data_IF_478654202039
#
_entry.id   IF_478654202039
#
_cell.length_a   1.000
_cell.length_b   1.000
_cell.length_c   1.000
_cell.angle_alpha   90.00
_cell.angle_beta   90.00
_cell.angle_gamma   90.00
#
_symmetry.space_group_name_H-M   'P 1'
#
loop_
_entity.id
_entity.type
_entity.pdbx_description
1 polymer ?
#
# COMPACT_ATOMS: atom_id res chain seq x y z
N UNK A 1 -16.95 17.74 -10.93
CA UNK A 1 -15.90 17.19 -11.11
C UNK A 1 -15.95 15.77 -10.50
N UNK A 2 -14.94 14.75 -11.17
CA UNK A 2 -15.26 13.75 -10.41
C UNK A 2 -13.93 13.85 -9.69
N UNK A 3 -14.27 12.30 -8.61
CA UNK A 3 -13.16 12.83 -7.17
C UNK A 3 -12.31 11.50 -7.26
N UNK A 4 -11.25 11.36 -7.23
CA UNK A 4 -10.74 9.81 -7.54
C UNK A 4 -10.13 9.48 -6.13
N UNK A 5 -10.06 8.14 -5.98
CA UNK A 5 -9.31 7.21 -5.09
C UNK A 5 -7.95 6.76 -5.61
N UNK A 6 -6.98 7.69 -5.15
CA UNK A 6 -5.80 7.31 -5.80
C UNK A 6 -4.48 6.34 -5.54
N UNK A 7 -4.42 5.63 -6.27
CA UNK A 7 -3.06 4.68 -5.74
C UNK A 7 -1.89 5.09 -6.43
N UNK A 8 -0.83 5.47 -5.68
CA UNK A 8 0.21 6.96 -6.12
C UNK A 8 1.66 5.72 -5.65
N UNK A 9 2.20 5.43 -6.83
CA UNK A 9 3.72 4.46 -6.45
C UNK A 9 3.94 3.70 -7.68
N UNK A 10 4.33 2.83 -7.29
CA UNK A 10 5.16 1.30 -8.52
C UNK A 10 3.75 0.58 -8.70
N UNK A 11 4.11 0.58 -10.23
CA UNK A 11 3.74 -0.38 -10.93
C UNK A 11 4.53 -1.44 -11.24
N UNK A 12 4.64 -2.53 -10.88
CA UNK A 12 5.35 -3.41 -11.83
C UNK A 12 5.28 -5.21 -11.78
N UNK A 13 5.93 -5.59 -12.22
CA UNK A 13 6.00 -7.29 -12.59
C UNK A 13 6.67 -8.26 -12.14
N UNK A 14 6.19 -8.84 -11.45
CA UNK A 14 6.71 -10.26 -10.49
C UNK A 14 6.82 -11.53 -11.78
N UNK A 15 8.27 -11.83 -12.18
CA UNK A 15 8.77 -12.57 -13.11
C UNK A 15 8.75 -13.63 -12.09
N UNK A 16 7.89 -14.47 -12.48
CA UNK A 16 8.11 -16.17 -11.91
C UNK A 16 9.09 -16.83 -12.97
N UNK A 17 9.36 -18.21 -12.66
CA UNK A 17 9.91 -18.65 -13.72
C UNK A 17 8.83 -19.20 -14.77
N UNK A 18 8.31 -19.49 -14.75
CA UNK A 18 7.17 -19.99 -15.58
C UNK A 18 5.94 -18.75 -15.98
N UNK A 19 5.60 -17.28 -15.20
CA UNK A 19 4.57 -17.05 -15.42
C UNK A 19 4.90 -14.96 -15.13
N UNK A 20 4.04 -14.30 -15.31
CA UNK A 20 4.53 -12.88 -14.87
C UNK A 20 3.19 -12.33 -14.48
N UNK A 21 3.47 -11.80 -13.26
CA UNK A 21 1.86 -11.49 -12.39
C UNK A 21 2.49 -9.78 -12.45
N UNK A 22 1.22 -9.00 -13.11
CA UNK A 22 0.87 -7.58 -12.76
C UNK A 22 0.81 -6.95 -11.03
N UNK A 23 1.63 -6.31 -10.53
CA UNK A 23 1.62 -6.23 -9.53
C UNK A 23 1.62 -4.59 -8.82
N UNK A 24 2.28 -4.11 -7.30
CA UNK A 24 2.11 -2.98 -6.99
C UNK A 24 1.15 -2.57 -5.96
N UNK A 25 1.93 -2.35 -4.41
CA UNK A 25 0.54 -2.49 -4.03
C UNK A 25 -0.07 -1.37 -4.18
N UNK A 26 0.07 -0.11 -4.54
CA UNK A 26 -1.00 1.36 -4.76
C UNK A 26 -1.63 1.04 -5.71
N UNK A 27 -0.91 0.18 -6.83
CA UNK A 27 -2.14 -0.32 -8.51
C UNK A 27 -3.17 -1.53 -7.63
N UNK A 28 -2.84 -2.36 -7.07
CA UNK A 28 -3.39 -3.11 -6.20
C UNK A 28 -4.93 -2.45 -5.29
N UNK A 29 -4.33 -2.06 -4.15
CA UNK A 29 -5.02 -0.82 -3.69
C UNK A 29 -5.90 -0.63 -4.52
N UNK A 30 -5.87 0.51 -5.47
CA UNK A 30 -6.57 0.99 -6.77
C UNK A 30 -7.51 0.33 -7.23
N UNK A 31 -7.08 -0.87 -7.99
CA UNK A 31 -8.52 -1.69 -7.78
C UNK A 31 -9.28 -2.46 -7.37
N UNK A 32 -8.77 -2.50 -6.19
CA UNK A 32 -9.95 -2.96 -4.72
C UNK A 32 -11.20 -2.24 -5.06
N UNK A 33 -10.56 -1.00 -4.86
CA UNK A 33 -10.92 0.72 -4.44
C UNK A 33 -11.91 0.53 -5.76
N UNK A 34 -11.42 0.20 -7.09
CA UNK A 34 -12.83 0.43 -7.93
C UNK A 34 -13.91 -0.80 -7.95
N UNK A 35 -13.17 -2.46 -7.51
CA UNK A 35 -14.09 -2.82 -7.28
C UNK A 35 -15.81 -2.78 -6.11
N UNK A 36 -15.19 -2.15 -5.47
CA UNK A 36 -15.93 -1.54 -4.29
C UNK A 36 -16.84 -0.12 -5.01
N UNK A 37 -16.66 0.29 -6.26
CA UNK A 37 -17.79 0.95 -6.60
C UNK A 37 -16.90 2.45 -6.69
N UNK A 38 -15.93 2.81 -6.56
CA UNK A 38 -15.13 4.25 -6.89
C UNK A 38 -14.63 4.02 -7.76
N UNK A 39 -14.75 5.99 -8.09
CA UNK A 39 -13.39 6.19 -9.43
C UNK A 39 -12.05 5.96 -8.92
N UNK A 40 -11.62 5.04 -8.96
CA UNK A 40 -10.23 4.70 -8.83
C UNK A 40 -9.11 4.65 -9.88
N UNK A 41 -8.42 5.18 -9.52
CA UNK A 41 -7.22 5.47 -9.98
C UNK A 41 -5.64 5.34 -10.07
N UNK A 42 -4.62 4.60 -10.54
CA UNK A 42 -3.30 4.64 -10.50
C UNK A 42 -2.68 5.33 -10.90
N UNK A 43 -1.34 6.29 -10.14
CA UNK A 43 -0.43 6.98 -11.09
C UNK A 43 0.61 6.40 -10.77
N UNK A 44 1.57 5.73 -11.72
CA UNK A 44 2.76 5.59 -11.81
C UNK A 44 3.74 6.26 -13.38
N UNK A 45 4.58 5.23 -13.38
CA UNK A 45 5.04 5.22 -14.59
C UNK A 45 5.53 3.94 -15.18
N UNK A 46 5.43 3.72 -16.69
CA UNK A 46 6.12 2.83 -17.49
C UNK A 46 6.83 3.21 -18.44
N UNK A 47 8.06 2.07 -19.12
CA UNK A 47 8.88 2.03 -20.05
C UNK A 47 8.73 2.13 -21.26
N UNK A 48 9.24 2.65 -22.49
CA UNK A 48 9.31 2.60 -23.64
C UNK A 48 9.17 1.09 -24.22
N UNK A 49 8.68 0.08 -23.70
CA UNK A 49 9.12 -1.07 -23.75
C UNK A 49 7.85 -2.29 -23.64
N UNK A 50 8.06 -3.37 -24.26
CA UNK A 50 6.75 -4.40 -24.15
C UNK A 50 5.96 -4.54 -23.19
N UNK A 51 6.68 -4.04 -22.00
CA UNK A 51 6.10 -4.15 -20.67
C UNK A 51 5.07 -3.28 -19.95
N UNK A 52 5.80 -2.17 -20.32
CA UNK A 52 4.93 -1.26 -20.79
C UNK A 52 3.31 -1.20 -21.52
N UNK A 53 3.45 -1.46 -22.34
CA UNK A 53 2.25 -1.73 -23.27
C UNK A 53 1.35 -2.59 -22.51
N UNK A 54 1.66 -4.19 -22.04
CA UNK A 54 1.53 -5.10 -21.50
C UNK A 54 0.64 -4.42 -20.15
N UNK A 55 1.36 -3.88 -19.01
CA UNK A 55 0.77 -2.36 -18.37
C UNK A 55 -0.17 -1.72 -18.64
N UNK A 56 -0.19 -1.38 -19.31
CA UNK A 56 -1.44 -0.11 -19.94
C UNK A 56 -2.72 -1.21 -20.62
N UNK A 57 -2.40 -2.41 -20.88
CA UNK A 57 -3.57 -3.13 -21.66
C UNK A 57 -4.21 -3.82 -20.40
N UNK A 58 -3.52 -4.45 -19.55
CA UNK A 58 -3.92 -5.00 -18.12
C UNK A 58 -4.42 -4.22 -17.50
N UNK A 59 -4.40 -3.03 -17.33
CA UNK A 59 -5.22 -1.80 -16.64
C UNK A 59 -6.39 -1.88 -17.57
N UNK A 60 -6.48 -1.73 -18.72
CA UNK A 60 -7.57 -1.38 -19.47
C UNK A 60 -8.53 -2.70 -19.85
N UNK A 61 -8.10 -3.81 -19.72
CA UNK A 61 -8.68 -4.92 -19.32
C UNK A 61 -9.34 -5.08 -17.99
N UNK A 62 -9.01 -4.56 -17.18
CA UNK A 62 -9.42 -4.60 -15.48
C UNK A 62 -10.56 -3.60 -15.73
N UNK A 63 -10.66 -2.25 -15.98
CA UNK A 63 -11.63 -0.99 -16.30
C UNK A 63 -10.82 -0.28 -15.26
N UNK A 64 -9.26 -0.30 -15.14
CA UNK A 64 -8.99 0.50 -13.66
C UNK A 64 -8.31 1.66 -14.05
N UNK A 65 -8.55 3.08 -14.47
CA UNK A 65 -8.69 4.51 -14.54
C UNK A 65 -6.94 4.26 -14.18
N UNK A 66 -5.87 5.58 -15.11
CA UNK A 66 -4.18 5.02 -14.81
C UNK A 66 -4.07 7.21 -15.27
N UNK A 67 -3.11 7.00 -14.90
CA UNK A 67 -2.12 8.33 -15.57
C UNK A 67 -0.54 7.26 -15.37
N UNK A 68 -0.06 7.10 -16.49
CA UNK A 68 1.31 6.52 -16.42
C UNK A 68 2.44 7.31 -17.70
N UNK A 69 2.68 8.01 -17.60
CA UNK A 69 3.56 8.57 -18.44
C UNK A 69 4.96 7.38 -18.92
N UNK A 70 5.52 7.47 -20.33
CA UNK A 70 6.34 7.25 -20.32
C UNK A 70 7.52 7.99 -20.46
N UNK A 71 8.47 6.55 -19.82
CA UNK A 71 9.74 7.77 -19.72
C UNK A 71 11.00 6.83 -20.22
N UNK A 72 12.11 6.48 -20.17
CA UNK A 72 13.21 6.07 -20.74
C UNK A 72 13.66 5.35 -19.47
N UNK A 73 13.17 4.94 -18.76
CA UNK A 73 13.83 3.71 -18.26
C UNK A 73 12.80 2.96 -18.20
N UNK A 74 13.21 1.32 -17.82
CA UNK A 74 12.63 0.46 -17.87
C UNK A 74 11.40 0.30 -17.17
N UNK A 75 10.51 -0.71 -17.74
CA UNK A 75 8.75 -1.17 -16.75
C UNK A 75 9.74 -1.72 -15.53
N UNK A 76 8.87 -1.39 -14.31
CA UNK A 76 9.41 -2.11 -13.59
C UNK A 76 8.84 -3.67 -13.00
N UNK A 77 10.02 -4.53 -12.41
CA UNK A 77 10.25 -5.71 -12.17
C UNK A 77 10.75 -6.02 -11.47
N UNK A 78 10.31 -7.11 -10.29
CA UNK A 78 10.88 -8.09 -9.46
C UNK A 78 10.98 -9.87 -10.03
N UNK A 79 12.21 -10.05 -10.10
CA UNK A 79 12.85 -11.51 -10.23
C UNK A 79 12.31 -12.38 -8.96
N UNK A 80 11.83 -13.17 -9.38
CA UNK A 80 11.35 -14.07 -8.39
C UNK A 80 12.29 -14.95 -8.46
N UNK A 81 13.44 -15.82 -8.06
CA UNK A 81 14.23 -16.79 -7.97
C UNK A 81 13.88 -17.84 -6.81
N UNK A 82 13.97 -18.91 -6.84
CA UNK A 82 14.55 -19.85 -5.88
C UNK A 82 15.80 -20.36 -5.38
N UNK A 83 16.05 -20.20 -4.23
CA UNK A 83 17.72 -20.42 -3.80
C UNK A 83 17.59 -22.28 -3.52
N UNK A 84 18.93 -23.00 -3.54
CA UNK A 84 19.25 -24.07 -3.31
C UNK A 84 18.26 -24.78 -2.40
N UNK A 85 17.61 -24.02 -1.35
CA UNK A 85 16.82 -24.88 -0.24
C UNK A 85 15.47 -24.62 -0.69
N UNK A 86 14.94 -24.12 -2.01
CA UNK A 86 13.57 -23.57 -1.95
C UNK A 86 12.94 -22.44 -1.71
N UNK A 87 14.01 -21.12 -1.05
CA UNK A 87 13.58 -20.47 -0.41
C UNK A 87 13.27 -19.66 -1.65
N UNK A 88 12.17 -18.56 -1.91
CA UNK A 88 12.15 -17.37 -3.24
C UNK A 88 13.08 -16.06 -2.45
N UNK A 89 13.81 -15.82 -3.51
CA UNK A 89 14.79 -14.99 -3.57
C UNK A 89 13.90 -13.44 -4.25
N UNK A 90 14.19 -12.38 -3.74
CA UNK A 90 12.89 -11.43 -4.61
C UNK A 90 13.93 -10.22 -4.24
N UNK A 91 14.27 -10.27 -6.18
CA UNK A 91 15.52 -9.10 -6.68
C UNK A 91 14.20 -8.16 -7.02
N UNK A 92 14.28 -6.58 -6.18
CA UNK A 92 13.57 -5.61 -7.30
C UNK A 92 14.33 -4.77 -7.60
N UNK A 93 14.10 -4.92 -9.06
CA UNK A 93 15.41 -3.28 -10.02
C UNK A 93 15.20 -2.25 -9.69
N UNK A 94 16.08 -1.47 -9.67
CA UNK A 94 16.52 -0.38 -9.46
C UNK A 94 16.57 0.25 -10.90
N UNK A 95 16.41 1.96 -10.96
CA UNK A 95 16.53 2.66 -12.46
C UNK A 95 15.79 1.94 -13.09
N UNK A 96 14.38 1.99 -12.84
CA UNK A 96 13.25 1.65 -13.46
C UNK A 96 12.10 2.56 -13.38
N UNK A 97 11.01 2.20 -14.40
CA UNK A 97 10.18 3.65 -14.97
C UNK A 97 9.53 4.18 -13.92
N UNK A 98 9.39 3.31 -12.43
CA UNK A 98 8.17 3.77 -11.53
C UNK A 98 8.94 4.50 -10.63
N UNK A 99 10.52 4.51 -10.98
CA UNK A 99 11.73 5.19 -9.58
C UNK A 99 11.26 6.93 -10.22
N UNK A 100 10.79 7.45 -11.71
CA UNK A 100 10.94 8.69 -12.55
C UNK A 100 9.52 8.29 -12.85
N UNK A 101 8.55 8.89 -12.00
CA UNK A 101 7.15 9.11 -12.05
C UNK A 101 7.43 10.79 -11.98
N UNK A 102 7.37 11.38 -13.22
CA UNK A 102 7.26 12.63 -13.33
C UNK A 102 6.16 13.69 -13.24
N UNK A 103 6.66 14.56 -12.16
CA UNK A 103 5.15 15.75 -12.24
C UNK A 103 4.73 16.33 -12.92
N UNK A 104 3.33 15.83 -13.53
CA UNK A 104 2.70 16.69 -14.84
C UNK A 104 1.62 17.78 -14.08
N UNK A 105 1.29 18.23 -14.92
CA UNK A 105 0.07 19.29 -14.42
C UNK A 105 -1.13 18.40 -14.95
N UNK A 106 -1.62 17.13 -15.08
CA UNK A 106 -2.53 16.27 -15.03
C UNK A 106 -2.33 15.71 -13.82
N UNK A 107 -1.67 15.31 -12.97
CA UNK A 107 -1.10 14.89 -11.78
C UNK A 107 -1.60 15.79 -10.67
N UNK A 108 -1.30 16.77 -11.31
CA UNK A 108 -1.80 18.22 -9.91
C UNK A 108 -3.17 18.30 -9.75
N UNK A 109 -3.76 18.17 -11.18
CA UNK A 109 -5.08 18.45 -11.40
C UNK A 109 -6.35 17.12 -10.68
N UNK A 110 -5.56 15.72 -10.92
CA UNK A 110 -5.69 14.91 -9.80
C UNK A 110 -5.65 15.02 -8.51
N UNK A 111 -4.39 15.62 -8.03
CA UNK A 111 -4.79 15.95 -6.60
C UNK A 111 -5.66 16.62 -6.12
N UNK A 112 -5.73 18.05 -6.55
CA UNK A 112 -6.43 18.98 -6.10
C UNK A 112 -8.23 18.35 -6.34
N UNK A 113 -8.36 17.53 -6.58
CA UNK A 113 -10.01 16.72 -7.08
C UNK A 113 -9.71 15.21 -6.62
N UNK A 114 -8.61 14.98 -5.11
CA UNK A 114 -8.15 13.63 -4.72
C UNK A 114 -9.62 13.43 -3.19
N UNK A 115 -9.72 12.58 -3.54
CA UNK A 115 -11.37 11.83 -2.35
C UNK A 115 -10.39 11.09 -1.23
N UNK A 116 -9.35 10.50 -1.65
CA UNK A 116 -8.52 9.55 -0.82
C UNK A 116 -6.86 9.39 -2.01
N UNK A 117 -5.97 8.92 -1.05
CA UNK A 117 -4.41 8.90 -1.71
C UNK A 117 -3.97 7.73 -0.92
N UNK A 118 -4.09 6.56 -1.31
CA UNK A 118 -2.33 5.57 -0.54
C UNK A 118 -0.82 5.57 -1.46
N UNK A 119 -0.16 5.62 -0.91
CA UNK A 119 1.02 5.59 -1.07
C UNK A 119 1.92 5.09 0.14
N UNK A 120 3.33 4.19 -0.52
CA UNK A 120 4.02 3.61 0.05
C UNK A 120 5.27 4.09 0.13
N UNK A 121 6.35 3.69 1.30
CA UNK A 121 7.73 3.78 0.75
C UNK A 121 8.66 3.62 -0.15
N UNK A 122 8.29 2.04 -1.06
CA UNK A 122 9.48 1.93 -2.20
C UNK A 122 9.27 2.63 -3.27
N UNK A 123 8.52 3.61 -2.86
CA UNK A 123 8.36 4.28 -4.76
C UNK A 123 8.91 5.32 -4.20
N UNK A 124 9.29 5.76 -3.45
CA UNK A 124 9.61 7.22 -2.54
C UNK A 124 11.84 6.66 -2.57
N UNK A 125 11.96 5.96 -2.82
CA UNK A 125 13.43 5.29 -2.62
C UNK A 125 14.40 6.30 -3.56
N UNK A 126 13.75 6.72 -4.74
CA UNK A 126 14.57 7.46 -5.53
C UNK A 126 13.68 8.85 -5.98
N UNK A 127 14.81 10.16 -5.96
CA UNK A 127 13.83 11.51 -5.53
C UNK A 127 13.26 11.91 -6.70
N UNK A 128 13.10 11.79 -7.42
CA UNK A 128 12.06 12.31 -9.10
C UNK A 128 10.81 11.25 -8.32
N UNK A 129 10.16 10.49 -8.12
CA UNK A 129 8.91 9.98 -7.64
C UNK A 129 8.71 10.31 -6.25
N UNK A 130 9.64 10.32 -5.26
CA UNK A 130 9.89 11.08 -3.90
C UNK A 130 8.79 12.18 -4.31
N UNK A 131 9.57 13.32 -4.75
CA UNK A 131 9.06 14.46 -5.17
C UNK A 131 8.03 15.25 -6.04
N UNK A 132 7.73 13.80 -6.51
CA UNK A 132 6.02 13.97 -7.51
C UNK A 132 5.30 13.60 -5.71
N UNK A 133 5.67 12.69 -5.56
CA UNK A 133 4.45 11.90 -4.38
C UNK A 133 4.13 12.71 -3.61
N UNK A 134 5.63 13.55 -2.73
CA UNK A 134 5.63 14.99 -1.81
C UNK A 134 4.34 16.05 -2.47
N UNK A 135 4.73 16.61 -3.74
CA UNK A 135 4.30 17.33 -4.11
C UNK A 135 2.46 17.28 -4.50
N UNK A 136 2.08 15.81 -5.17
CA UNK A 136 0.78 15.43 -5.21
C UNK A 136 0.41 15.55 -3.31
N UNK A 137 0.80 15.10 -2.50
CA UNK A 137 0.02 15.27 -1.12
C UNK A 137 0.11 16.58 -0.91
N UNK A 138 0.81 17.27 -0.90
CA UNK A 138 0.34 18.79 -0.50
C UNK A 138 -0.62 19.70 -1.51
N UNK A 139 -0.61 19.13 -2.22
CA UNK A 139 -1.89 19.75 -3.40
C UNK A 139 -3.11 18.87 -3.31
N UNK A 140 -3.29 18.04 -2.63
CA UNK A 140 -4.63 17.24 -1.92
C UNK A 140 -5.75 18.35 -1.62
N UNK A 141 -7.21 18.08 -1.44
CA UNK A 141 -7.88 19.19 -0.46
C UNK A 141 -7.40 18.70 1.08
N UNK A 142 -8.29 19.41 1.95
CA UNK A 142 -8.36 18.99 3.45
C UNK A 142 -9.18 17.74 3.81
N UNK A 143 -9.79 17.74 3.02
CA UNK A 143 -10.79 16.44 2.84
C UNK A 143 -10.83 15.35 2.65
N UNK A 144 -9.25 15.25 2.23
CA UNK A 144 -8.73 13.81 0.90
C UNK A 144 -8.36 13.23 2.65
N UNK A 145 -8.33 12.06 2.23
CA UNK A 145 -8.05 11.02 3.40
C UNK A 145 -6.34 10.32 2.63
N UNK A 146 -5.25 10.66 3.61
CA UNK A 146 -3.78 9.76 3.17
C UNK A 146 -3.71 9.13 3.26
N UNK A 147 -3.99 7.89 3.18
CA UNK A 147 -2.90 6.55 3.76
C UNK A 147 -1.78 6.38 3.36
N UNK A 148 -0.97 5.80 4.07
CA UNK A 148 0.34 5.74 4.05
C UNK A 148 0.65 4.37 4.67
N UNK A 149 0.43 3.09 3.33
CA UNK A 149 0.84 1.86 3.74
C UNK A 149 2.64 1.75 3.51
N UNK A 150 2.98 1.72 4.55
CA UNK A 150 4.44 1.49 4.61
C UNK A 150 5.12 0.68 3.34
N UNK A 151 5.11 -0.64 3.80
CA UNK A 151 5.52 -1.50 2.24
C UNK A 151 6.63 -1.80 2.59
N UNK A 152 7.26 -1.99 3.47
CA UNK A 152 8.86 -2.21 3.53
C UNK A 152 9.35 -3.04 2.65
N UNK A 153 9.97 -2.93 1.91
CA UNK A 153 11.12 -3.52 0.88
C UNK A 153 12.23 -3.31 0.89
N UNK A 154 12.89 -4.72 1.39
CA UNK A 154 14.36 -4.61 1.50
C UNK A 154 14.99 -3.15 2.25
N UNK A 155 16.25 -2.85 1.82
CA UNK A 155 16.56 -1.73 2.25
C UNK A 155 16.42 -0.22 1.84
N UNK A 156 14.98 -0.29 0.89
CA UNK A 156 14.69 1.18 0.41
C UNK A 156 13.41 1.86 1.00
N UNK A 157 13.97 2.21 2.14
CA UNK A 157 13.77 3.32 3.15
C UNK A 157 14.60 3.95 3.73
N UNK A 158 14.43 4.85 4.52
CA UNK A 158 15.10 5.43 6.10
C UNK A 158 14.68 6.08 6.95
N UNK A 159 14.91 6.25 8.16
CA UNK A 159 14.22 6.97 9.29
C UNK A 159 13.25 8.50 8.57
N UNK A 160 14.42 8.84 8.08
CA UNK A 160 13.29 10.51 7.58
C UNK A 160 12.37 10.36 6.63
N UNK A 161 12.60 8.73 5.57
CA UNK A 161 11.67 8.89 4.81
C UNK A 161 10.02 8.56 5.12
N UNK A 162 10.20 7.49 6.24
CA UNK A 162 9.50 7.48 7.25
C UNK A 162 8.53 8.51 8.40
N UNK A 163 10.12 9.28 8.53
CA UNK A 163 9.04 10.24 9.34
C UNK A 163 7.72 11.33 8.99
N UNK A 164 9.02 11.30 7.09
CA UNK A 164 7.89 12.82 6.25
C UNK A 164 6.84 12.11 5.75
N UNK A 165 6.82 10.62 5.54
CA UNK A 165 5.22 10.10 5.10
C UNK A 165 4.55 9.73 6.43
N UNK A 166 5.04 9.93 7.35
CA UNK A 166 3.72 9.78 8.61
C UNK A 166 3.32 11.16 8.60
N UNK A 167 3.81 11.63 8.53
CA UNK A 167 3.72 13.65 8.89
C UNK A 167 2.55 14.08 7.56
N UNK A 168 2.48 13.32 6.86
CA UNK A 168 2.01 13.86 5.50
C UNK A 168 0.33 12.75 5.25
N UNK A 169 0.51 12.22 6.60
CA UNK A 169 -0.41 10.78 6.48
C UNK A 169 -1.70 11.34 7.45
N UNK A 170 -3.20 10.93 6.91
CA UNK A 170 -4.28 10.21 7.97
C UNK A 170 -4.46 9.24 8.95
N UNK A 171 -3.66 8.04 7.87
CA UNK A 171 -3.87 6.37 7.97
C UNK A 171 -2.50 6.00 7.85
N UNK A 172 -1.90 4.86 8.95
CA UNK A 172 -0.86 4.45 9.12
C UNK A 172 -1.50 3.19 8.44
N UNK A 173 -0.95 2.48 7.80
CA UNK A 173 -1.25 1.03 7.59
C UNK A 173 0.26 0.21 7.32
N UNK A 174 0.36 -0.50 8.60
CA UNK A 174 1.76 -1.37 8.98
C UNK A 174 1.36 -3.33 9.18
N UNK A 175 2.07 -3.62 8.73
CA UNK A 175 2.03 -4.90 9.37
C UNK A 175 2.69 -5.38 10.87
N UNK A 176 2.78 -6.48 11.77
CA UNK A 176 3.36 -6.97 12.92
C UNK A 176 5.01 -6.69 12.77
N UNK A 177 5.82 -7.09 11.79
CA UNK A 177 7.00 -7.68 11.43
C UNK A 177 7.42 -6.17 10.95
N UNK A 178 6.78 -5.34 10.07
CA UNK A 178 7.59 -3.89 9.90
C UNK A 178 6.94 -3.09 10.78
N UNK A 179 6.18 -3.26 12.38
CA UNK A 179 6.36 -2.01 13.22
C UNK A 179 7.57 -2.25 14.01
N UNK A 180 7.86 -3.62 14.32
CA UNK A 180 9.12 -4.38 15.17
C UNK A 180 10.24 -3.90 14.40
N UNK A 181 10.53 -3.43 13.43
CA UNK A 181 11.35 -3.26 12.37
C UNK A 181 11.88 -1.45 12.21
N UNK A 182 10.75 -0.74 12.52
CA UNK A 182 10.36 0.79 12.53
C UNK A 182 10.60 1.39 13.77
N UNK A 183 9.88 0.57 14.74
CA UNK A 183 9.68 1.22 16.55
C UNK A 183 10.79 1.65 16.81
N UNK A 184 12.10 0.81 17.03
CA UNK A 184 13.45 1.09 17.49
C UNK A 184 14.18 2.40 16.57
N UNK A 185 13.88 2.48 15.05
CA UNK A 185 13.99 3.54 14.30
C UNK A 185 13.40 5.05 15.00
N UNK A 186 11.92 4.70 15.10
CA UNK A 186 11.47 6.43 15.56
C UNK A 186 11.36 6.15 16.90
N UNK A 187 12.23 5.81 17.75
CA UNK A 187 12.79 5.81 19.28
C UNK A 187 11.58 5.26 19.92
N UNK A 188 10.90 4.67 19.66
CA UNK A 188 10.14 3.14 20.79
C UNK A 188 10.77 2.41 21.05
N UNK A 189 11.29 2.38 22.02
CA UNK A 189 12.34 1.36 22.74
C UNK A 189 10.98 0.12 22.91
N UNK A 190 12.00 -1.09 22.55
CA UNK A 190 11.71 -2.36 23.10
C UNK A 190 11.47 -2.86 24.23
N UNK A 191 11.98 -2.06 25.26
CA UNK A 191 12.38 -2.17 26.58
C UNK A 191 11.19 -2.40 27.39
N UNK A 192 9.54 -1.86 27.21
CA UNK A 192 9.02 -1.59 28.17
C UNK A 192 8.26 -3.48 28.59
N UNK A 193 9.31 -4.02 29.87
CA UNK A 193 8.66 -5.31 30.06
C UNK A 193 8.52 -6.63 29.91
N UNK A 194 9.54 -6.97 30.14
CA UNK A 194 9.89 -8.53 29.87
C UNK A 194 8.53 -9.47 30.26
N UNK A 195 7.21 -8.43 30.72
CA UNK A 195 5.88 -9.17 31.25
C UNK A 195 5.06 -8.67 30.26
N UNK A 196 4.70 -8.07 29.41
CA UNK A 196 4.03 -7.57 28.59
C UNK A 196 3.56 -8.43 27.73
N UNK A 197 2.14 -8.95 27.22
CA UNK A 197 1.97 -9.79 26.19
C UNK A 197 2.61 -8.57 24.59
N UNK A 198 3.28 -9.54 23.79
CA UNK A 198 3.83 -8.96 22.80
C UNK A 198 2.83 -8.13 21.88
N UNK A 199 1.20 -8.13 21.76
CA UNK A 199 0.03 -7.62 21.83
C UNK A 199 -0.12 -6.55 22.30
N UNK A 200 0.26 -6.42 23.58
CA UNK A 200 -0.05 -5.36 24.28
C UNK A 200 0.89 -4.03 24.15
N UNK A 201 2.50 -4.67 23.67
CA UNK A 201 3.54 -3.37 23.58
C UNK A 201 2.91 -3.16 21.77
N UNK A 202 2.56 -3.68 21.13
CA UNK A 202 2.84 -3.46 19.88
C UNK A 202 1.59 -2.22 19.48
N UNK A 203 0.53 -2.69 20.43
CA UNK A 203 -0.75 -1.54 20.51
C UNK A 203 -0.43 0.02 20.89
N UNK A 204 0.66 -0.40 22.01
CA UNK A 204 1.20 0.54 22.81
C UNK A 204 2.15 1.49 22.18
N UNK A 205 2.81 0.87 21.17
CA UNK A 205 3.75 1.48 20.17
C UNK A 205 2.62 2.31 19.33
N UNK A 206 1.77 1.44 18.79
CA UNK A 206 0.89 2.51 17.43
C UNK A 206 0.02 3.57 18.12
N UNK A 207 -0.16 3.29 19.30
CA UNK A 207 -0.59 4.52 20.36
C UNK A 207 0.19 5.94 19.85
N UNK A 208 1.71 5.27 20.69
CA UNK A 208 2.89 6.40 20.48
C UNK A 208 3.03 7.13 19.16
N UNK A 209 3.17 6.22 18.09
CA UNK A 209 3.06 6.88 16.94
C UNK A 209 1.82 7.31 16.18
N UNK A 210 0.70 6.77 16.58
CA UNK A 210 -0.87 8.18 16.34
C UNK A 210 -0.71 9.53 16.94
N UNK A 211 -0.29 9.49 18.41
CA UNK A 211 -0.08 10.72 19.09
C UNK A 211 0.94 11.63 18.03
N UNK A 212 2.31 11.17 18.27
CA UNK A 212 3.80 11.63 18.00
C UNK A 212 3.48 12.53 16.38
N UNK A 213 2.17 11.90 15.23
CA UNK A 213 2.55 12.18 14.30
C UNK A 213 0.96 12.74 13.72
N UNK A 214 0.08 12.66 14.98
CA UNK A 214 -1.36 13.27 14.50
C UNK A 214 -2.32 12.81 13.72
N UNK A 215 -1.76 11.39 14.08
CA UNK A 215 -2.65 10.57 12.91
C UNK A 215 -3.95 10.02 13.53
N UNK A 216 -5.13 9.90 12.63
CA UNK A 216 -6.37 9.15 13.03
C UNK A 216 -6.45 7.82 13.35
N UNK A 217 -5.08 7.45 12.53
CA UNK A 217 -5.56 5.80 12.87
C UNK A 217 -4.49 4.93 12.40
N UNK A 218 -4.21 3.45 12.94
CA UNK A 218 -3.05 2.94 12.50
C UNK A 218 -3.95 1.38 12.30
N UNK A 219 -4.02 0.91 11.16
CA UNK A 219 -4.25 -0.17 10.71
C UNK A 219 -2.95 -1.47 10.44
N UNK A 220 -3.16 -2.40 11.52
CA UNK A 220 -2.01 -2.91 12.03
C UNK A 220 -2.47 -4.35 11.46
N UNK A 221 -1.70 -5.12 10.78
CA UNK A 221 -2.13 -6.58 10.12
C UNK A 221 -1.25 -7.61 10.91
N UNK A 222 -1.56 -8.63 11.04
CA UNK A 222 -0.85 -9.42 11.60
C UNK A 222 -0.74 -10.92 11.35
N UNK A 223 -1.82 -11.25 9.79
CA UNK A 223 -1.44 -12.15 9.20
C UNK A 223 -2.61 -13.14 9.35
N UNK A 224 -2.09 -14.46 9.79
CA UNK A 224 -3.13 -15.20 10.36
C UNK A 224 -3.38 -15.00 12.33
N UNK A 225 -2.73 -14.42 12.64
CA UNK A 225 -3.07 -13.71 13.89
C UNK A 225 -4.07 -12.49 14.19
N UNK A 226 -4.20 -12.26 12.91
CA UNK A 226 -5.69 -11.56 12.71
C UNK A 226 -5.43 -9.81 12.25
N UNK A 227 -6.10 -8.72 12.96
CA UNK A 227 -5.48 -7.19 12.72
C UNK A 227 -6.19 -6.57 13.56
N UNK A 228 -5.70 -5.13 13.81
CA UNK A 228 -6.23 -4.16 14.67
C UNK A 228 -6.54 -2.94 13.80
N UNK A 229 -7.86 -2.13 14.41
CA UNK A 229 -7.52 -1.11 13.81
C UNK A 229 -7.84 -0.06 15.00
N UNK A 230 -6.55 0.82 15.23
CA UNK A 230 -6.10 1.41 16.41
C UNK A 230 -6.55 2.81 16.08
N UNK A 231 -7.02 3.54 17.02
CA UNK A 231 -7.17 5.03 17.24
C UNK A 231 -6.82 5.29 18.90
N UNK A 232 -6.99 6.76 18.87
CA UNK A 232 -6.81 7.30 20.04
C UNK A 232 -7.72 6.93 21.15
N UNK A 233 -8.58 6.29 20.74
CA UNK A 233 -10.18 6.15 21.58
C UNK A 233 -10.87 4.60 21.33
N UNK A 234 -10.29 4.10 20.99
CA UNK A 234 -10.77 2.62 20.74
C UNK A 234 -9.51 1.61 20.11
N UNK A 235 -9.40 0.45 20.37
CA UNK A 235 -8.97 -0.60 19.43
C UNK A 235 -9.93 -2.07 18.97
N UNK A 236 -9.66 -2.19 17.91
CA UNK A 236 -10.54 -2.63 17.31
C UNK A 236 -9.92 -4.15 16.99
N UNK A 237 -10.22 -5.35 17.30
CA UNK A 237 -9.71 -6.58 17.04
C UNK A 237 -10.28 -7.64 15.84
N UNK A 238 -10.35 -8.14 15.33
CA UNK A 238 -10.38 -9.03 14.54
C UNK A 238 -9.50 -10.23 14.34
N UNK A 239 -10.54 -11.40 14.14
CA UNK A 239 -9.35 -13.06 13.67
C UNK A 239 -9.42 -12.53 12.13
N UNK A 240 -8.46 -13.41 12.01
CA UNK A 240 -7.94 -13.78 10.14
C UNK A 240 -9.29 -15.36 10.20
N UNK A 241 -9.99 -15.22 8.82
CA UNK A 241 -10.74 -16.32 8.89
C UNK A 241 -9.50 -17.47 7.80
N UNK A 242 -9.97 -18.73 8.25
CA UNK A 242 -9.19 -19.73 7.64
C UNK A 242 -10.08 -20.16 6.68
N UNK A 243 -8.93 -19.85 5.42
CA UNK A 243 -9.76 -19.97 4.03
C UNK A 243 -8.18 -21.24 3.50
N UNK A 244 -8.81 -22.02 2.28
CA UNK A 244 -7.88 -22.68 1.97
C UNK A 244 -7.15 -22.08 0.89
N UNK A 245 -5.80 -20.88 1.21
CA UNK A 245 -4.83 -20.48 0.16
C UNK A 245 -4.35 -21.12 -0.99
N UNK A 246 -4.38 -20.04 -2.26
CA UNK A 246 -3.69 -20.01 -3.30
C UNK A 246 -2.31 -19.36 -3.13
N UNK A 247 -2.78 -18.03 -2.68
CA UNK A 247 -1.53 -16.98 -3.08
C UNK A 247 -2.36 -16.03 -1.74
N UNK A 248 -1.27 -15.48 -1.21
CA UNK A 248 -0.86 -14.31 -0.34
C UNK A 248 -0.45 -13.06 -0.89
N UNK A 249 -0.10 -12.55 -2.29
CA UNK A 249 -0.54 -11.61 -2.56
C UNK A 249 -0.87 -10.59 -2.29
N UNK A 250 -0.74 -9.69 -2.40
CA UNK A 250 -1.90 -8.63 -2.33
C UNK A 250 -3.10 -8.62 -1.24
N UNK A 251 -3.13 -9.52 -0.36
CA UNK A 251 -3.71 -9.38 0.66
C UNK A 251 -3.88 -8.24 2.05
N UNK A 252 -2.66 -8.35 2.00
CA UNK A 252 -2.79 -6.47 2.56
C UNK A 252 -3.15 -5.30 1.80
N UNK A 253 -3.20 -5.39 0.42
CA UNK A 253 -3.41 -4.49 -0.59
C UNK A 253 -4.98 -4.17 -0.65
N UNK A 254 -5.76 -5.53 -0.49
CA UNK A 254 -6.88 -5.61 -0.95
C UNK A 254 -7.59 -5.31 0.69
N UNK A 255 -7.15 -5.99 1.88
CA UNK A 255 -7.46 -4.93 2.85
C UNK A 255 -7.20 -4.01 3.01
N UNK A 256 -6.56 -2.89 2.70
CA UNK A 256 -6.19 -1.38 2.97
C UNK A 256 -7.70 -0.96 1.57
N UNK A 257 -7.45 -1.42 0.05
CA UNK A 257 -8.59 -0.87 -0.32
C UNK A 257 -10.16 -1.42 -0.29
N UNK A 258 -10.65 -2.20 0.48
CA UNK A 258 -11.27 -2.41 1.15
C UNK A 258 -12.12 -1.33 2.30
N UNK A 259 -10.90 -1.37 3.43
CA UNK A 259 -10.73 -0.57 4.54
C UNK A 259 -11.48 0.89 4.04
N UNK A 260 -10.88 1.40 3.24
CA UNK A 260 -10.51 2.71 2.89
C UNK A 260 -12.31 2.87 2.35
N UNK A 261 -13.05 2.11 1.30
CA UNK A 261 -13.59 2.33 0.78
C UNK A 261 -14.87 1.88 1.67
N UNK A 262 -14.86 1.62 2.07
CA UNK A 262 -16.02 1.14 3.01
C UNK A 262 -15.87 2.63 4.31
N UNK A 263 -14.68 3.19 4.94
CA UNK A 263 -15.05 4.32 5.50
C UNK A 263 -15.45 5.66 4.22
N UNK A 264 -14.80 5.33 3.30
CA UNK A 264 -15.55 6.55 2.15
C UNK A 264 -17.13 6.83 2.18
N UNK A 265 -17.54 5.25 2.41
CA UNK A 265 -18.63 5.34 2.38
C UNK A 265 -19.73 5.06 3.96
N UNK A 266 -19.32 5.59 4.39
CA UNK A 266 -19.24 6.14 5.49
C UNK A 266 -19.56 5.31 6.68
N UNK A 267 -19.44 4.11 6.39
CA UNK A 267 -19.44 3.02 7.45
C UNK A 267 -18.68 2.78 8.93
N UNK A 268 -19.32 2.31 9.79
CA UNK A 268 -18.55 2.23 10.81
C UNK A 268 -17.23 1.23 10.89
N UNK A 269 -15.74 1.69 11.79
CA UNK A 269 -14.68 1.35 12.01
C UNK A 269 -15.13 -0.11 11.81
N UNK A 270 -16.05 -0.67 13.12
CA UNK A 270 -16.39 -2.48 12.68
C UNK A 270 -16.53 -3.03 11.69
N UNK A 271 -17.69 -2.13 10.77
CA UNK A 271 -17.79 -2.64 9.42
C UNK A 271 -16.93 -2.51 8.77
N UNK A 272 -16.14 -1.36 8.37
CA UNK A 272 -14.89 -1.45 7.63
C UNK A 272 -13.90 -2.12 7.63
N UNK A 273 -13.56 -2.63 9.18
CA UNK A 273 -12.93 -3.75 9.46
C UNK A 273 -13.23 -5.45 9.12
N UNK A 274 -14.61 -5.27 9.41
CA UNK A 274 -14.76 -6.99 8.99
C UNK A 274 -15.06 -6.96 7.49
N UNK A 275 -15.69 -5.73 6.84
CA UNK A 275 -15.09 -5.75 5.07
C UNK A 275 -13.57 -6.23 4.37
N UNK A 276 -12.48 -5.40 4.87
CA UNK A 276 -11.03 -5.63 4.33
C UNK A 276 -10.89 -7.09 5.09
N UNK A 277 -11.10 -7.36 6.55
CA UNK A 277 -10.77 -9.22 6.50
C UNK A 277 -11.65 -10.00 5.81
N UNK A 278 -12.63 -10.08 5.31
CA UNK A 278 -13.65 -10.63 4.29
C UNK A 278 -12.76 -10.40 2.85
N UNK A 279 -12.50 -9.64 2.40
CA UNK A 279 -11.95 -8.88 1.14
C UNK A 279 -10.60 -9.80 1.14
N UNK A 280 -9.42 -9.05 2.14
CA UNK A 280 -8.46 -10.36 2.28
C UNK A 280 -8.35 -11.68 2.15
N UNK A 281 -9.64 -12.13 2.80
CA UNK A 281 -9.62 -13.23 2.89
C UNK A 281 -10.04 -13.93 1.82
N UNK A 282 -10.83 -13.39 0.79
CA UNK A 282 -11.45 -14.22 -0.44
C UNK A 282 -10.12 -13.63 -1.24
N UNK A 283 -9.21 -12.67 -1.66
CA UNK A 283 -8.02 -12.61 -2.34
C UNK A 283 -7.06 -13.79 -2.03
N UNK A 284 -6.81 -14.08 -0.76
CA UNK A 284 -5.86 -15.37 -0.30
C UNK A 284 -6.47 -16.92 -1.24
N UNK A 285 -7.96 -16.76 -1.67
CA UNK A 285 -8.03 -18.18 -2.41
C UNK A 285 -7.99 -17.78 -3.56
N UNK A 286 -7.47 -16.80 -4.48
CA UNK A 286 -7.27 -16.93 -5.88
C UNK A 286 -5.92 -16.52 -5.88
N UNK A 287 -5.54 -16.57 -6.91
CA UNK A 287 -4.35 -16.53 -7.54
C UNK A 287 -3.92 -14.90 -7.89
N UNK A 288 -2.99 -14.09 -7.66
CA UNK A 288 -2.44 -12.74 -7.80
C UNK A 288 -3.09 -11.82 -7.48
N UNK A 289 -2.75 -10.63 -7.02
CA UNK A 289 -3.08 -9.52 -6.22
C UNK A 289 -4.79 -8.59 -6.85
N UNK A 290 -5.02 -9.54 -8.01
CA UNK A 290 -6.47 -8.77 -8.55
C UNK A 290 -7.33 -9.58 -9.03
N UNK A 291 -7.83 -10.55 -8.40
CA UNK A 291 -8.63 -11.25 -9.04
C UNK A 291 -10.14 -10.82 -9.19
N UNK A 292 -10.82 -11.55 -10.55
CA UNK A 292 -11.97 -11.13 -11.06
C UNK A 292 -13.26 -11.50 -9.32
N UNK A 293 -14.39 -10.81 -9.10
CA UNK A 293 -15.27 -10.71 -8.41
C UNK A 293 -16.45 -9.90 -8.03
#
# INVERSE_FOLDING_TARGET
MKRYVVGLGEALWDVLPTERKLGGAPANFAYHVARAGFDALVISAVGNDTLGDETLQCFKSKQLDYIMPRVEFPTGTVQVTVDAAGIPLYEIKRNVAWDHIPLTTEIIEVAKNCKAVCFGSLAQREDESRKTIEKFLDSVPNDCLRIFDINIRQQFYTKQLIENSLKKSDILKINDEELELIAPMLGYDQDSSRNSRLEEHQIAVTQGVIHDYNLQMVVLTCGVNGSYIITTNEVLYRSTPKVDVVDTVGAGDSFNGAFVASLLKGKSLEEAHRNAVDTSAFVCTESGAMPSY
#
